data_IF_437947519452
#
_entry.id   IF_437947519452
#
_cell.length_a   1.000
_cell.length_b   1.000
_cell.length_c   1.000
_cell.angle_alpha   90.00
_cell.angle_beta   90.00
_cell.angle_gamma   90.00
#
_symmetry.space_group_name_H-M   'P 1'
#
loop_
_entity.id
_entity.type
_entity.pdbx_description
1 polymer ?
#
# COMPACT_ATOMS: atom_id res chain seq x y z
N UNK A 1 -10.04 20.83 -14.73
CA UNK A 1 -9.80 19.94 -13.91
C UNK A 1 -7.93 20.56 -13.33
N UNK A 2 -8.16 21.07 -12.07
CA UNK A 2 -7.11 21.06 -11.45
C UNK A 2 -6.19 19.78 -11.24
N UNK A 3 -4.92 19.69 -11.27
CA UNK A 3 -4.32 18.86 -10.88
C UNK A 3 -4.00 18.33 -9.59
N UNK A 4 -3.63 17.45 -8.73
CA UNK A 4 -3.30 17.73 -7.57
C UNK A 4 -2.43 16.45 -7.25
N UNK A 5 -1.65 17.06 -6.68
CA UNK A 5 -0.36 15.99 -6.05
C UNK A 5 -0.36 15.95 -4.50
N UNK A 6 -0.99 14.79 -3.49
CA UNK A 6 -0.29 14.84 -2.12
C UNK A 6 1.04 13.86 -2.19
N UNK A 7 1.51 14.40 -0.67
CA UNK A 7 2.69 13.03 -0.61
C UNK A 7 2.75 13.45 1.17
N UNK A 8 2.57 12.52 1.33
CA UNK A 8 3.10 12.02 2.99
C UNK A 8 3.84 11.12 3.56
N UNK A 9 3.81 10.90 4.27
CA UNK A 9 4.90 9.95 4.81
C UNK A 9 4.07 8.76 5.71
N UNK A 10 4.52 7.53 5.20
CA UNK A 10 3.60 5.83 5.46
C UNK A 10 4.30 5.42 6.55
N UNK A 11 3.91 4.70 7.30
CA UNK A 11 5.02 3.76 8.09
C UNK A 11 4.79 2.21 7.14
N UNK A 12 5.23 2.85 6.18
CA UNK A 12 5.62 0.97 4.99
C UNK A 12 7.04 0.92 5.17
N UNK A 13 7.64 -0.11 5.50
CA UNK A 13 8.75 -0.81 5.23
C UNK A 13 9.47 -2.00 4.60
N UNK A 14 8.42 -2.63 4.61
CA UNK A 14 8.65 -3.95 4.05
C UNK A 14 8.04 -3.72 2.23
N UNK A 15 9.14 -3.66 1.03
CA UNK A 15 8.50 -3.68 -0.40
C UNK A 15 7.65 -4.93 -0.79
N UNK A 16 8.00 -5.70 -0.16
CA UNK A 16 7.26 -7.10 -1.00
C UNK A 16 5.89 -6.99 -0.69
N UNK A 17 5.85 -6.59 1.10
CA UNK A 17 4.07 -6.71 1.22
C UNK A 17 3.84 -5.66 0.78
N UNK A 18 3.89 -4.53 0.69
CA UNK A 18 3.46 -3.25 -0.02
C UNK A 18 2.79 -4.00 -1.47
N UNK A 19 3.75 -4.17 -2.12
CA UNK A 19 3.88 -4.92 -3.31
C UNK A 19 2.09 -5.91 -3.12
N UNK A 20 2.28 -6.65 -2.31
CA UNK A 20 0.97 -7.81 -2.59
C UNK A 20 -0.01 -6.67 -1.71
N UNK A 21 0.06 -5.89 -1.02
CA UNK A 21 -1.42 -4.58 -0.49
C UNK A 21 -1.81 -4.26 -1.68
N UNK A 22 -1.00 -3.42 -2.20
CA UNK A 22 -1.16 -2.91 -3.58
C UNK A 22 -2.18 -3.93 -4.33
N UNK A 23 -1.83 -4.62 -4.71
CA UNK A 23 -2.32 -5.79 -5.59
C UNK A 23 -4.20 -5.97 -5.11
N UNK A 24 -4.13 -6.52 -3.57
CA UNK A 24 -5.04 -6.46 -2.70
C UNK A 24 -6.12 -5.64 -2.83
N UNK A 25 -6.01 -4.55 -2.95
CA UNK A 25 -6.51 -3.29 -2.95
C UNK A 25 -7.10 -2.77 -4.73
N UNK A 26 -6.54 -3.57 -5.69
CA UNK A 26 -7.19 -3.28 -6.98
C UNK A 26 -5.96 -2.70 -7.38
N UNK A 27 -4.70 -2.11 -6.96
CA UNK A 27 -3.47 -1.21 -7.64
C UNK A 27 -3.29 -1.93 -8.59
N UNK A 28 -2.32 -1.36 -9.43
CA UNK A 28 -1.31 -2.33 -10.65
C UNK A 28 -0.29 -1.49 -10.71
N UNK A 29 0.83 -2.63 -10.36
CA UNK A 29 2.23 -2.24 -10.67
C UNK A 29 3.01 -1.93 -11.78
N UNK A 30 3.51 -0.97 -12.25
CA UNK A 30 4.16 0.01 -13.30
C UNK A 30 5.70 0.02 -13.05
N UNK A 31 6.29 -0.14 -14.10
CA UNK A 31 8.06 0.48 -14.06
C UNK A 31 8.12 1.96 -13.94
N UNK A 32 7.31 2.53 -14.95
CA UNK A 32 7.35 4.16 -14.97
C UNK A 32 5.51 4.61 -15.38
N UNK A 33 5.67 5.72 -15.29
CA UNK A 33 4.67 6.32 -15.93
C UNK A 33 5.21 7.15 -17.60
N UNK A 34 4.05 7.56 -18.32
CA UNK A 34 5.14 8.25 -19.75
C UNK A 34 5.41 9.52 -18.80
N UNK A 35 6.52 9.90 -20.11
CA UNK A 35 7.17 11.32 -19.66
C UNK A 35 6.25 12.64 -20.05
N UNK A 36 5.31 12.42 -20.52
CA UNK A 36 4.36 13.61 -20.59
C UNK A 36 3.34 13.33 -19.89
N UNK A 37 3.58 12.41 -18.94
CA UNK A 37 2.56 12.46 -17.74
C UNK A 37 2.53 13.13 -16.12
N UNK A 38 1.39 13.94 -16.27
CA UNK A 38 1.18 15.07 -15.28
C UNK A 38 2.13 14.57 -13.87
N UNK A 39 2.97 15.36 -13.35
CA UNK A 39 4.08 14.94 -12.40
C UNK A 39 5.05 13.32 -12.64
N UNK A 40 5.04 13.01 -13.66
CA UNK A 40 6.00 12.03 -14.50
C UNK A 40 7.12 12.15 -13.71
N UNK A 41 8.26 13.50 -13.32
CA UNK A 41 9.47 13.46 -13.25
C UNK A 41 9.17 13.17 -11.46
N UNK A 42 8.15 13.59 -10.91
CA UNK A 42 8.00 12.87 -9.12
C UNK A 42 7.64 11.53 -9.19
N UNK A 43 6.84 10.88 -9.75
CA UNK A 43 6.41 9.51 -9.65
C UNK A 43 7.75 8.95 -10.41
N UNK A 44 8.62 9.15 -11.17
CA UNK A 44 9.28 7.88 -11.60
C UNK A 44 10.59 8.11 -10.90
N UNK A 45 11.02 8.81 -9.99
CA UNK A 45 11.89 9.08 -9.11
C UNK A 45 12.01 8.13 -7.93
N UNK A 46 10.30 7.26 -7.51
CA UNK A 46 9.88 6.89 -6.71
C UNK A 46 10.82 4.92 -7.10
N UNK A 47 10.51 4.33 -5.65
CA UNK A 47 10.88 3.20 -5.63
C UNK A 47 9.56 1.85 -6.51
N UNK A 48 8.60 2.33 -5.77
CA UNK A 48 7.26 1.48 -6.30
C UNK A 48 6.38 2.83 -6.68
N UNK A 49 5.61 2.00 -8.18
CA UNK A 49 4.42 2.81 -9.08
C UNK A 49 3.61 2.13 -9.33
N UNK A 50 2.21 2.56 -8.88
CA UNK A 50 1.23 1.41 -9.24
C UNK A 50 -0.02 2.93 -9.40
N UNK A 51 -0.87 2.68 -10.31
CA UNK A 51 -2.00 2.62 -10.90
C UNK A 51 -3.37 2.11 -10.97
N UNK A 52 -4.29 2.88 -10.32
CA UNK A 52 -5.79 2.49 -10.38
C UNK A 52 -6.38 2.36 -11.61
N UNK A 53 -7.80 1.81 -12.02
CA UNK A 53 -8.59 1.59 -12.98
C UNK A 53 -8.17 3.04 -14.08
N UNK A 54 -8.35 3.85 -13.24
CA UNK A 54 -8.63 4.98 -14.05
C UNK A 54 -7.13 6.07 -14.41
N UNK A 55 -6.32 5.34 -14.40
CA UNK A 55 -4.47 5.83 -14.51
C UNK A 55 -4.23 6.88 -13.41
N UNK A 56 -4.71 6.81 -12.25
CA UNK A 56 -4.18 7.87 -11.16
C UNK A 56 -3.28 7.04 -10.10
N UNK A 57 -2.07 7.44 -9.57
CA UNK A 57 -0.96 7.02 -9.10
C UNK A 57 -0.96 6.92 -8.15
N UNK A 58 -0.73 5.95 -7.11
CA UNK A 58 0.35 5.92 -5.85
C UNK A 58 1.30 5.58 -5.99
N UNK A 59 2.28 6.48 -5.19
CA UNK A 59 4.35 5.81 -5.73
C UNK A 59 4.95 5.84 -4.32
N UNK A 60 5.64 5.22 -4.41
CA UNK A 60 6.12 4.99 -2.62
C UNK A 60 7.95 5.41 -2.91
N UNK A 61 8.49 6.80 -2.31
CA UNK A 61 9.94 6.56 -2.54
C UNK A 61 10.48 6.27 -0.82
N UNK A 62 11.34 5.38 -0.56
CA UNK A 62 11.89 5.21 0.24
C UNK A 62 13.02 5.53 0.64
N UNK A 63 12.63 6.98 1.77
CA UNK A 63 13.73 7.48 2.74
C UNK A 63 14.13 7.08 3.84
N UNK A 64 15.15 6.57 4.34
CA UNK A 64 15.94 6.43 5.57
C UNK A 64 14.88 5.22 6.13
N UNK A 65 14.83 4.15 5.25
CA UNK A 65 13.64 2.88 5.87
C UNK A 65 12.19 3.04 5.99
N UNK A 66 11.57 4.69 5.77
CA UNK A 66 10.47 5.04 5.85
C UNK A 66 9.85 5.06 4.14
N UNK A 67 8.84 5.09 3.78
CA UNK A 67 8.17 5.72 2.72
C UNK A 67 7.48 6.78 2.88
N UNK A 68 7.78 7.73 1.80
CA UNK A 68 7.32 9.08 1.20
C UNK A 68 6.18 8.59 0.24
N UNK A 69 4.66 8.77 0.33
CA UNK A 69 3.44 7.98 -0.74
C UNK A 69 3.35 9.36 -1.56
N UNK A 70 3.81 9.46 -2.59
CA UNK A 70 2.83 10.55 -3.86
C UNK A 70 1.61 10.08 -4.70
N UNK A 71 1.03 11.16 -4.74
CA UNK A 71 -0.41 11.46 -5.31
C UNK A 71 -1.10 11.75 -6.15
N UNK A 72 -1.54 11.86 -7.22
CA UNK A 72 -2.57 12.49 -7.71
C UNK A 72 -3.88 12.34 -7.77
N UNK A 73 -4.29 11.10 -7.00
CA UNK A 73 -5.49 10.87 -6.47
C UNK A 73 -6.16 11.86 -6.18
N UNK A 74 -7.57 12.29 -6.54
CA UNK A 74 -8.81 13.28 -5.42
C UNK A 74 -8.46 13.17 -4.08
N UNK A 75 -8.31 14.40 -3.28
CA UNK A 75 -8.25 14.36 -1.78
C UNK A 75 -9.16 12.93 -1.03
N UNK A 76 -9.99 13.38 -1.39
CA UNK A 76 -11.45 12.33 -0.82
C UNK A 76 -10.89 10.48 -1.42
N UNK A 77 -10.66 10.70 -2.70
CA UNK A 77 -10.44 8.89 -2.86
C UNK A 77 -8.68 8.75 -2.57
N UNK A 78 -7.96 9.64 -2.25
CA UNK A 78 -6.69 9.38 -1.59
C UNK A 78 -6.67 9.24 -0.31
N UNK A 79 -7.56 9.36 0.44
CA UNK A 79 -7.34 9.41 1.86
C UNK A 79 -8.20 7.76 2.40
N UNK A 80 -9.06 7.57 1.30
CA UNK A 80 -9.64 6.50 1.52
C UNK A 80 -8.88 5.17 0.92
N UNK A 81 -7.92 5.39 0.07
CA UNK A 81 -7.00 4.30 -0.66
C UNK A 81 -5.96 4.16 0.17
N UNK A 82 -5.61 5.44 0.83
CA UNK A 82 -4.47 5.10 1.43
C UNK A 82 -5.07 4.22 3.05
N UNK A 83 -6.11 4.53 3.40
CA UNK A 83 -6.26 4.11 4.54
C UNK A 83 -6.64 2.19 4.74
N UNK A 84 -7.39 2.34 3.22
CA UNK A 84 -7.10 0.52 2.54
C UNK A 84 -6.10 -0.12 2.29
N UNK A 85 -4.84 0.59 1.99
CA UNK A 85 -3.61 0.17 1.88
C UNK A 85 -2.96 -0.13 3.28
N UNK A 86 -2.81 0.36 4.16
CA UNK A 86 -2.40 0.74 5.51
C UNK A 86 -2.82 -0.42 6.00
N UNK A 87 -4.53 -0.54 6.16
CA UNK A 87 -5.04 -1.77 6.47
C UNK A 87 -4.33 -2.62 5.85
N UNK A 88 -4.79 -3.08 5.11
CA UNK A 88 -3.80 -4.67 3.95
C UNK A 88 -2.49 -4.50 4.42
N UNK A 89 -1.68 -3.83 4.46
CA UNK A 89 -0.60 -3.64 4.84
C UNK A 89 -0.27 -4.18 5.94
N UNK A 90 -0.98 -3.52 6.94
CA UNK A 90 -0.52 -4.20 8.44
C UNK A 90 -0.96 -5.52 8.51
N UNK A 91 -2.29 -6.18 8.24
CA UNK A 91 -3.16 -7.55 8.23
C UNK A 91 -1.73 -8.30 7.61
N UNK A 92 -1.06 -7.96 6.63
CA UNK A 92 0.24 -8.92 5.95
C UNK A 92 1.10 -9.42 6.02
N UNK A 93 1.88 -8.07 7.05
CA UNK A 93 2.78 -7.58 7.54
C UNK A 93 2.77 -8.74 9.13
N UNK A 94 1.29 -8.90 9.32
CA UNK A 94 1.25 -9.22 10.96
C UNK A 94 1.72 -11.00 10.90
N UNK A 95 0.54 -11.25 9.13
CA UNK A 95 0.59 -12.77 9.08
C UNK A 95 2.02 -13.18 8.61
N UNK A 96 2.73 -12.29 7.91
CA UNK A 96 4.46 -12.94 7.58
C UNK A 96 5.32 -12.56 9.10
N UNK A 97 4.83 -12.35 9.26
CA UNK A 97 5.73 -12.15 10.76
C UNK A 97 5.32 -13.33 11.35
N UNK A 98 4.42 -13.80 11.68
CA UNK A 98 3.81 -15.26 12.84
C UNK A 98 4.28 -16.19 12.14
N UNK A 99 3.85 -16.28 10.58
CA UNK A 99 4.61 -17.70 9.84
C UNK A 99 5.90 -17.55 10.21
N UNK A 100 6.67 -16.26 9.77
CA UNK A 100 8.28 -16.76 9.77
C UNK A 100 8.82 -17.01 11.31
N UNK A 101 7.95 -16.54 12.61
CA UNK A 101 8.29 -16.99 13.74
C UNK A 101 8.15 -18.89 13.64
N UNK A 102 7.63 -19.61 12.84
CA UNK A 102 7.25 -20.52 12.78
C UNK A 102 6.82 -21.26 13.92
N UNK A 103 6.65 -20.28 14.99
CA UNK A 103 5.44 -20.86 16.44
C UNK A 103 3.90 -21.17 16.20
N UNK A 104 3.11 -20.25 15.30
CA UNK A 104 2.03 -19.74 15.43
C UNK A 104 1.67 -19.71 13.20
N UNK A 105 0.44 -19.93 13.59
CA UNK A 105 0.04 -19.92 11.97
C UNK A 105 -1.77 -19.09 12.27
N UNK A 106 -2.05 -18.56 11.29
CA UNK A 106 -2.99 -17.35 11.09
C UNK A 106 -3.93 -18.71 11.03
N UNK A 107 -4.80 -18.61 11.25
CA UNK A 107 -6.14 -19.33 11.67
C UNK A 107 -7.33 -19.04 10.66
N UNK A 108 -7.35 -17.80 11.00
CA UNK A 108 -8.78 -17.08 10.71
C UNK A 108 -8.57 -15.63 10.34
N UNK A 109 -9.32 -14.81 9.76
CA UNK A 109 -9.28 -12.97 9.36
C UNK A 109 -10.92 -12.89 9.20
N UNK A 110 -10.75 -11.94 9.72
CA UNK A 110 -12.23 -11.16 9.43
C UNK A 110 -12.54 -9.83 9.58
N UNK A 111 -12.92 -9.26 8.54
CA UNK A 111 -13.06 -7.66 8.40
C UNK A 111 -14.75 -7.46 8.81
N UNK A 112 -14.75 -6.45 9.78
CA UNK A 112 -15.66 -6.37 10.65
C UNK A 112 -16.26 -5.25 9.59
N UNK A 113 -17.36 -4.63 9.81
CA UNK A 113 -18.04 -3.66 9.17
C UNK A 113 -17.93 -2.18 9.21
N UNK A 114 -16.74 -1.77 10.27
CA UNK A 114 -16.25 -0.52 10.30
C UNK A 114 -14.43 -0.89 10.20
N UNK A 115 -14.18 -1.55 8.95
CA UNK A 115 -12.76 -1.68 8.53
C UNK A 115 -12.18 -2.10 9.71
N UNK A 116 -12.39 -2.50 10.98
CA UNK A 116 -11.59 -3.15 11.64
C UNK A 116 -11.04 -4.59 11.07
N UNK A 117 -10.01 -5.16 11.24
CA UNK A 117 -9.50 -6.61 10.56
C UNK A 117 -9.32 -7.55 12.04
N UNK A 118 -9.95 -8.48 12.35
CA UNK A 118 -9.51 -9.52 13.55
C UNK A 118 -8.83 -10.56 12.98
N UNK A 119 -7.94 -10.85 13.63
CA UNK A 119 -6.76 -12.00 13.41
C UNK A 119 -6.90 -13.09 14.52
N UNK A 120 -7.18 -14.22 13.25
CA UNK A 120 -7.05 -15.41 14.88
C UNK A 120 -5.60 -16.42 14.47
N UNK A 121 -4.57 -16.07 15.77
CA UNK A 121 -3.50 -16.75 15.56
C UNK A 121 -3.64 -18.14 16.40
N UNK A 122 -2.92 -18.97 15.82
CA UNK A 122 -3.21 -20.63 16.63
C UNK A 122 -1.46 -20.60 16.08
N UNK A 123 -1.27 -21.88 17.37
CA UNK A 123 -0.32 -22.83 17.46
C UNK A 123 0.18 -23.53 16.93
N UNK A 124 1.26 -23.94 16.14
CA UNK A 124 1.23 -25.16 15.82
C UNK A 124 1.20 -26.34 16.55
N UNK A 125 0.96 -27.54 16.23
CA UNK A 125 0.62 -28.81 16.87
C UNK A 125 1.92 -29.82 16.70
#
# INVERSE_FOLDING_TARGET
>A
AVSHLSKVQVAIRDIDVLGEALRAIGLRRVAEVPENYEFAGTFNTCDVIAVNAVNRVMAFKFVDGEAELHSNLEPGDFEKTRDELLQKYAVLLLCKTVEQEGKFQVREQETLPDGTVRIKVGRWV
#
